data_IF_074561823981
#
_entry.id   IF_074561823981
#
_cell.length_a   1.000
_cell.length_b   1.000
_cell.length_c   1.000
_cell.angle_alpha   90.00
_cell.angle_beta   90.00
_cell.angle_gamma   90.00
#
_symmetry.space_group_name_H-M   'P 1'
#
loop_
_entity.id
_entity.type
_entity.pdbx_description
1 polymer ?
#
# COMPACT_ATOMS: atom_id res chain seq x y z
N UNK A 1 19.86 2.29 14.45
CA UNK A 1 18.42 2.15 15.15
C UNK A 1 18.43 0.52 15.70
N UNK A 2 17.57 -0.19 17.01
CA UNK A 2 17.11 -1.24 17.61
C UNK A 2 16.32 -1.72 16.40
N UNK A 3 16.31 -2.76 16.72
CA UNK A 3 15.29 -4.04 15.75
C UNK A 3 14.81 -4.56 16.74
N UNK A 4 13.65 -3.77 17.32
CA UNK A 4 12.16 -4.30 17.58
C UNK A 4 11.35 -5.43 17.17
N UNK A 5 11.00 -6.49 17.66
CA UNK A 5 10.07 -7.66 16.87
C UNK A 5 8.80 -7.14 17.55
N UNK A 6 7.45 -6.94 16.95
CA UNK A 6 6.17 -6.95 17.26
C UNK A 6 5.55 -8.15 16.74
N UNK A 7 4.57 -8.92 17.30
CA UNK A 7 3.84 -9.93 17.64
C UNK A 7 2.09 -9.51 17.24
N UNK A 8 1.73 -10.34 16.49
CA UNK A 8 0.50 -9.82 15.47
C UNK A 8 -0.30 -11.35 16.33
N UNK A 9 -1.66 -10.89 16.95
CA UNK A 9 -2.65 -11.99 16.62
C UNK A 9 -3.59 -12.42 16.20
N UNK A 10 -3.03 -13.43 15.26
CA UNK A 10 -4.12 -14.07 14.78
C UNK A 10 -5.00 -14.63 14.96
N UNK A 11 -5.95 -14.58 16.24
CA UNK A 11 -6.97 -14.63 16.67
C UNK A 11 -7.74 -13.96 17.01
N UNK A 12 -7.27 -11.95 16.57
CA UNK A 12 -8.51 -11.69 16.85
C UNK A 12 -8.70 -11.15 14.74
N UNK A 13 -9.94 -11.24 15.18
CA UNK A 13 -10.76 -11.75 13.76
C UNK A 13 -10.64 -10.45 12.90
N UNK A 14 -10.37 -9.19 13.47
CA UNK A 14 -10.17 -8.31 12.57
C UNK A 14 -8.72 -7.83 12.40
N UNK A 15 -8.03 -8.77 12.84
CA UNK A 15 -6.48 -8.97 12.23
C UNK A 15 -6.60 -10.39 10.99
N UNK A 16 -7.15 -11.37 11.57
CA UNK A 16 -7.28 -12.43 10.95
C UNK A 16 -8.28 -11.82 9.14
N UNK A 17 -9.17 -11.81 9.18
CA UNK A 17 -10.00 -10.68 8.45
C UNK A 17 -9.46 -9.98 7.01
N UNK A 18 -8.15 -8.91 7.92
CA UNK A 18 -7.31 -8.20 6.99
C UNK A 18 -5.93 -9.03 6.17
N UNK A 19 -5.74 -9.99 7.05
CA UNK A 19 -4.28 -11.01 6.52
C UNK A 19 -5.33 -11.85 5.35
N UNK A 20 -6.21 -12.50 5.58
CA UNK A 20 -7.09 -12.82 4.23
C UNK A 20 -7.48 -11.83 3.11
N UNK A 21 -7.63 -10.90 3.38
CA UNK A 21 -8.21 -10.62 2.37
C UNK A 21 -7.52 -9.29 1.51
N UNK A 22 -5.93 -9.40 2.07
CA UNK A 22 -4.64 -9.37 1.92
C UNK A 22 -3.67 -10.05 1.00
N UNK A 23 -4.17 -11.62 1.02
CA UNK A 23 -4.02 -12.50 0.60
C UNK A 23 -4.54 -12.67 -0.84
N UNK A 24 -6.42 -11.97 -0.68
CA UNK A 24 -7.10 -12.47 -1.65
C UNK A 24 -6.56 -11.18 -3.26
N UNK A 25 -5.77 -9.76 -2.68
CA UNK A 25 -5.53 -8.50 -3.40
C UNK A 25 -4.61 -9.34 -4.65
N UNK A 26 -3.61 -9.96 -4.11
CA UNK A 26 -2.72 -10.35 -4.46
C UNK A 26 -2.58 -10.80 -6.12
N UNK A 27 -4.23 -11.51 -6.18
CA UNK A 27 -4.80 -11.77 -7.48
C UNK A 27 -5.82 -10.56 -8.62
N UNK A 28 -5.49 -9.31 -7.62
CA UNK A 28 -6.77 -8.18 -8.09
C UNK A 28 -5.76 -7.37 -9.04
N UNK A 29 -6.49 -6.58 -10.35
CA UNK A 29 -5.87 -6.40 -11.03
C UNK A 29 -6.54 -4.17 -11.04
N UNK A 30 -7.49 -4.02 -9.89
CA UNK A 30 -7.62 -2.72 -9.79
C UNK A 30 -7.31 -2.35 -8.80
N UNK A 31 -6.55 -1.10 -9.31
CA UNK A 31 -5.83 -0.19 -7.90
C UNK A 31 -6.93 0.46 -7.13
N UNK A 32 -7.82 0.96 -7.49
CA UNK A 32 -9.44 1.69 -6.99
C UNK A 32 -9.37 1.03 -5.60
N UNK A 33 -9.90 -0.19 -6.12
CA UNK A 33 -10.59 -1.60 -5.07
C UNK A 33 -9.57 -2.06 -4.30
N UNK A 34 -8.54 -1.83 -4.61
CA UNK A 34 -6.87 -2.35 -3.80
C UNK A 34 -6.70 -1.30 -2.56
N UNK A 35 -6.62 0.09 -3.08
CA UNK A 35 -6.63 0.79 -1.80
C UNK A 35 -7.30 1.42 -1.14
N UNK A 36 -9.10 0.88 -2.12
CA UNK A 36 -9.78 1.49 -1.02
C UNK A 36 -10.15 0.15 0.17
N UNK A 37 -9.53 -1.14 -0.06
CA UNK A 37 -9.32 -2.11 0.88
C UNK A 37 -8.23 -2.12 1.98
N UNK A 38 -7.36 -1.65 1.51
CA UNK A 38 -6.33 -1.11 2.28
C UNK A 38 -6.74 -0.03 3.35
N UNK A 39 -7.04 1.07 3.12
CA UNK A 39 -8.39 2.16 4.23
C UNK A 39 -8.72 1.77 4.71
N UNK A 40 -9.63 0.64 4.58
CA UNK A 40 -10.48 0.07 5.64
C UNK A 40 -9.84 -0.94 6.38
N UNK A 41 -8.74 -1.64 6.42
CA UNK A 41 -7.89 -2.55 7.20
C UNK A 41 -6.76 -1.05 7.67
N UNK A 42 -6.04 -0.26 7.32
CA UNK A 42 -5.85 0.60 8.29
C UNK A 42 -6.51 1.17 9.37
N UNK A 43 -7.57 1.53 9.02
CA UNK A 43 -8.63 1.92 9.84
C UNK A 43 -9.15 1.01 10.97
N UNK A 44 -9.32 -0.14 10.82
CA UNK A 44 -9.35 -1.38 11.54
C UNK A 44 -8.45 -1.65 12.53
N UNK A 45 -6.56 -1.74 12.32
CA UNK A 45 -6.38 -2.23 12.49
C UNK A 45 -5.83 -1.08 14.20
N UNK A 46 -5.97 0.40 13.53
CA UNK A 46 -5.91 1.47 14.83
C UNK A 46 -7.09 1.52 15.36
N UNK A 47 -8.37 0.60 15.32
CA UNK A 47 -9.20 0.18 16.45
C UNK A 47 -8.51 -1.01 17.10
N UNK A 48 -7.70 -1.26 16.82
CA UNK A 48 -7.08 -2.61 17.51
C UNK A 48 -6.00 -1.82 18.88
N UNK A 49 -5.76 -1.15 18.53
CA UNK A 49 -4.84 0.26 19.06
C UNK A 49 -3.45 0.50 18.65
N UNK A 50 -3.48 -0.22 17.55
CA UNK A 50 -1.95 -0.24 16.67
C UNK A 50 -1.89 1.54 16.08
N UNK A 51 -0.18 1.57 16.12
CA UNK A 51 -0.36 3.66 15.93
C UNK A 51 0.97 3.47 14.95
N UNK A 52 0.68 4.52 13.85
CA UNK A 52 2.35 4.69 13.20
C UNK A 52 2.99 3.50 12.54
N UNK A 53 4.31 3.37 12.81
CA UNK A 53 5.32 2.48 12.69
C UNK A 53 4.91 0.84 12.53
N UNK A 54 4.10 0.53 14.02
CA UNK A 54 3.36 -0.93 13.81
C UNK A 54 2.46 -1.04 13.38
N UNK A 55 1.66 0.01 12.15
CA UNK A 55 0.95 -0.09 11.23
C UNK A 55 1.49 0.11 9.49
N UNK A 56 2.62 0.62 9.59
CA UNK A 56 3.54 0.77 8.81
C UNK A 56 4.19 -0.44 8.29
N UNK A 57 4.64 -1.24 9.14
CA UNK A 57 5.45 -2.51 9.52
C UNK A 57 4.84 -3.77 9.35
N UNK A 58 3.11 -3.56 9.57
CA UNK A 58 2.44 -4.42 9.81
C UNK A 58 2.24 -5.48 8.39
N UNK A 59 2.22 -7.35 8.69
CA UNK A 59 2.51 -7.54 7.22
C UNK A 59 1.41 -7.49 6.43
N UNK A 60 0.09 -7.16 6.91
CA UNK A 60 -0.87 -7.05 5.86
C UNK A 60 -0.89 -5.69 5.04
N UNK A 61 -0.19 -4.74 5.20
CA UNK A 61 0.19 -3.38 5.12
C UNK A 61 1.21 -3.29 3.56
N UNK A 62 2.13 -4.52 4.14
CA UNK A 62 3.35 -4.39 3.64
C UNK A 62 2.75 -5.10 2.08
N UNK A 63 1.81 -6.36 2.10
CA UNK A 63 1.17 -7.18 1.53
C UNK A 63 0.41 -6.38 0.49
N UNK A 64 -0.30 -5.35 0.78
CA UNK A 64 -1.22 -4.51 0.17
C UNK A 64 0.50 -2.96 -0.64
N UNK A 65 1.27 -2.57 0.03
CA UNK A 65 1.79 -1.98 -0.29
C UNK A 65 2.69 -2.46 -1.53
N UNK A 66 3.36 -3.38 -1.15
CA UNK A 66 3.87 -4.92 -2.27
C UNK A 66 2.59 -4.59 -4.06
N UNK A 67 1.37 -4.90 -3.88
CA UNK A 67 0.60 -4.94 -4.86
C UNK A 67 0.18 -3.88 -5.60
N UNK A 68 0.27 -2.26 -4.50
CA UNK A 68 0.08 -1.20 -5.00
C UNK A 68 1.66 -1.40 -5.99
N UNK A 69 2.76 -1.41 -5.33
CA UNK A 69 3.76 -1.28 -6.67
C UNK A 69 3.98 -1.92 -7.76
N UNK A 70 3.52 -3.61 -7.50
CA UNK A 70 3.10 -4.32 -8.76
C UNK A 70 2.33 -3.66 -9.75
N UNK A 71 0.69 -2.96 -9.24
CA UNK A 71 0.07 -2.46 -10.10
C UNK A 71 1.05 -1.00 -10.73
N UNK A 72 1.63 -0.34 -10.07
CA UNK A 72 1.77 0.45 -10.71
C UNK A 72 3.58 0.44 -11.45
N UNK A 73 4.01 -0.91 -11.85
CA UNK A 73 5.05 -1.32 -12.66
C UNK A 73 6.31 -0.80 -11.80
N UNK A 74 5.92 -0.36 -10.59
CA UNK A 74 7.09 0.72 -9.95
C UNK A 74 8.05 0.38 -10.12
N UNK A 75 9.33 1.46 -10.92
CA UNK A 75 11.03 1.16 -10.85
C UNK A 75 10.93 2.22 -10.35
N UNK A 76 12.45 2.59 -9.98
CA UNK A 76 12.70 3.61 -9.59
C UNK A 76 13.43 4.68 -10.28
N UNK A 77 13.43 4.39 -11.98
CA UNK A 77 13.66 5.27 -12.91
C UNK A 77 11.69 5.68 -12.85
N UNK A 78 10.96 4.73 -13.15
CA UNK A 78 9.71 5.29 -13.03
C UNK A 78 8.99 6.55 -12.05
N UNK A 79 9.58 6.32 -10.67
CA UNK A 79 9.56 6.81 -9.45
C UNK A 79 10.23 8.22 -9.59
N UNK A 80 11.26 8.50 -10.02
CA UNK A 80 12.28 9.58 -10.33
C UNK A 80 11.54 10.23 -11.29
N UNK A 81 10.96 9.40 -13.02
CA UNK A 81 10.07 10.68 -13.47
C UNK A 81 8.44 10.78 -12.78
N UNK A 82 8.10 10.38 -12.40
CA UNK A 82 6.96 10.71 -11.38
C UNK A 82 7.08 11.96 -10.64
N UNK A 83 7.93 12.02 -9.95
CA UNK A 83 8.47 13.05 -9.33
C UNK A 83 8.84 14.94 -10.05
N UNK A 84 9.28 14.21 -11.25
CA UNK A 84 9.65 15.53 -12.39
C UNK A 84 8.24 15.89 -12.63
N UNK A 85 7.29 15.39 -13.11
CA UNK A 85 5.90 15.11 -13.86
C UNK A 85 5.39 15.66 -12.85
N UNK A 86 5.16 15.41 -11.43
CA UNK A 86 4.25 15.68 -10.20
C UNK A 86 4.66 17.82 -9.96
N UNK A 87 5.82 17.78 -10.44
CA UNK A 87 6.24 18.98 -10.01
C UNK A 87 5.69 19.85 -11.19
N UNK A 88 5.96 19.59 -12.43
CA UNK A 88 5.39 20.19 -13.68
C UNK A 88 3.76 20.47 -13.85
N UNK A 89 2.68 18.97 -13.08
CA UNK A 89 1.86 19.71 -12.92
C UNK A 89 1.17 20.49 -11.81
N UNK A 90 1.80 20.10 -10.53
CA UNK A 90 1.69 21.48 -9.62
C UNK A 90 2.10 22.97 -10.34
N UNK A 91 3.26 23.07 -11.07
CA UNK A 91 3.28 24.65 -11.86
C UNK A 91 2.58 24.69 -12.92
N UNK A 92 0.76 24.08 -13.26
CA UNK A 92 0.37 24.28 -13.67
C UNK A 92 0.81 23.56 -15.45
N UNK A 93 1.79 22.99 -15.72
CA UNK A 93 2.43 22.51 -16.73
C UNK A 93 1.86 21.36 -17.27
N UNK A 94 2.14 21.08 -18.33
CA UNK A 94 1.71 19.55 -19.32
C UNK A 94 2.74 18.63 -18.53
N UNK A 95 2.58 17.27 -18.48
CA UNK A 95 3.47 16.36 -18.05
C UNK A 95 2.73 14.69 -19.11
N UNK A 96 3.84 14.57 -19.73
CA UNK A 96 3.74 13.21 -20.07
C UNK A 96 4.46 12.10 -19.53
N UNK A 97 3.75 10.97 -19.31
CA UNK A 97 3.96 9.70 -18.50
C UNK A 97 3.55 8.38 -19.12
N UNK A 98 4.50 7.64 -19.30
CA UNK A 98 4.23 6.11 -19.91
C UNK A 98 3.13 5.14 -18.78
N UNK A 99 2.27 4.95 -20.03
CA UNK A 99 1.49 3.98 -19.57
C UNK A 99 1.16 2.44 -20.05
N UNK A 100 1.71 1.97 -19.14
CA UNK A 100 2.07 0.49 -18.91
C UNK A 100 0.83 -0.38 -18.51
N UNK A 101 0.35 -1.63 -19.38
CA UNK A 101 -1.06 -2.48 -19.15
C UNK A 101 -0.39 -3.59 -18.38
N UNK A 102 -1.65 -3.98 -17.91
CA UNK A 102 -1.32 -4.86 -16.87
C UNK A 102 -0.84 -6.13 -17.33
#
# INVERSE_FOLDING_TARGET
>A
MLNQLAISDGNNERLQKAASDAIAVQDAVNLIAVVGSLHRHLKAMRETGMSGDEINNHPVTICFASKISSLCRMTADRETKAFGAIEKLANGEAAEYEVIPI
#
